data_IF_580252590583
#
_entry.id   IF_580252590583
#
_cell.length_a   1.000
_cell.length_b   1.000
_cell.length_c   1.000
_cell.angle_alpha   90.00
_cell.angle_beta   90.00
_cell.angle_gamma   90.00
#
_symmetry.space_group_name_H-M   'P 1'
#
loop_
_entity.id
_entity.type
_entity.pdbx_description
1 polymer ?
#
# COMPACT_ATOMS: atom_id res chain seq x y z
N UNK A 1 7.47 -38.09 19.39
CA UNK A 1 8.52 -36.63 18.21
C UNK A 1 7.99 -36.79 17.23
N UNK A 2 6.94 -36.88 16.82
CA UNK A 2 6.56 -36.23 15.34
C UNK A 2 5.64 -35.23 15.21
N UNK A 3 4.95 -34.86 16.05
CA UNK A 3 3.93 -33.69 16.44
C UNK A 3 4.49 -32.07 16.66
N UNK A 4 5.87 -31.98 16.67
CA UNK A 4 6.69 -31.04 17.08
C UNK A 4 6.72 -30.49 15.94
N UNK A 5 7.08 -30.96 15.02
CA UNK A 5 7.58 -30.23 13.25
C UNK A 5 6.21 -30.04 12.68
N UNK A 6 5.26 -30.34 12.73
CA UNK A 6 3.97 -29.98 11.92
C UNK A 6 3.66 -28.65 12.09
N UNK A 7 3.75 -28.15 13.91
CA UNK A 7 2.96 -26.94 14.22
C UNK A 7 4.16 -26.26 13.70
N UNK A 8 5.04 -26.30 14.09
CA UNK A 8 6.14 -24.82 13.83
C UNK A 8 6.08 -25.10 12.30
N UNK A 9 6.10 -25.42 11.30
CA UNK A 9 6.01 -25.41 10.17
C UNK A 9 4.96 -24.71 9.28
N UNK A 10 3.84 -25.37 9.93
CA UNK A 10 2.58 -24.19 9.69
C UNK A 10 2.28 -23.00 10.37
N UNK A 11 3.08 -22.76 11.53
CA UNK A 11 3.13 -21.39 12.02
C UNK A 11 4.27 -20.78 10.87
N UNK A 12 5.00 -21.29 10.33
CA UNK A 12 6.27 -20.57 9.99
C UNK A 12 5.62 -20.23 8.46
N UNK A 13 4.71 -21.22 7.89
CA UNK A 13 3.91 -20.80 6.56
C UNK A 13 2.85 -19.76 6.47
N UNK A 14 2.28 -19.47 7.76
CA UNK A 14 1.22 -18.68 8.26
C UNK A 14 2.08 -16.99 8.17
N UNK A 15 3.01 -17.17 8.87
CA UNK A 15 3.80 -15.86 9.30
C UNK A 15 4.41 -15.15 7.87
N UNK A 16 4.81 -16.47 6.63
CA UNK A 16 5.14 -15.85 5.51
C UNK A 16 4.52 -15.69 4.93
N UNK A 17 2.85 -16.25 4.65
CA UNK A 17 2.10 -15.88 4.07
C UNK A 17 1.37 -14.07 4.36
N UNK A 18 1.41 -14.02 5.58
CA UNK A 18 0.82 -12.55 6.61
C UNK A 18 1.82 -11.35 5.78
N UNK A 19 3.16 -11.83 5.64
CA UNK A 19 4.33 -10.92 5.30
C UNK A 19 4.13 -10.73 3.63
N UNK A 20 4.21 -11.41 2.99
CA UNK A 20 3.51 -11.61 1.66
C UNK A 20 1.96 -10.64 1.63
N UNK A 21 1.15 -10.77 2.15
CA UNK A 21 -0.35 -10.22 2.40
C UNK A 21 -0.06 -8.83 2.84
N UNK A 22 0.90 -8.64 3.58
CA UNK A 22 1.26 -6.91 4.22
C UNK A 22 2.32 -6.14 2.98
N UNK A 23 2.98 -6.98 2.26
CA UNK A 23 3.51 -6.75 1.01
C UNK A 23 2.65 -6.31 -0.26
N UNK A 24 1.57 -7.28 -0.45
CA UNK A 24 0.81 -6.83 -1.13
C UNK A 24 -0.10 -6.14 -1.09
N UNK A 25 -0.40 -5.70 0.06
CA UNK A 25 -1.19 -4.31 0.52
C UNK A 25 -0.69 -3.24 0.21
N UNK A 26 1.04 -3.21 0.54
CA UNK A 26 1.36 -1.76 0.26
C UNK A 26 1.91 -1.94 -1.19
N UNK A 27 1.90 -3.10 -2.05
CA UNK A 27 2.22 -2.70 -3.42
C UNK A 27 0.72 -1.98 -3.55
N UNK A 28 -0.40 -2.42 -3.59
CA UNK A 28 -1.65 -1.85 -3.89
C UNK A 28 -1.91 -0.49 -3.96
N UNK A 29 -1.60 -0.06 -2.32
CA UNK A 29 -1.74 0.98 -1.89
C UNK A 29 -0.66 2.25 -2.45
N UNK A 30 0.52 1.41 -2.40
CA UNK A 30 1.65 2.28 -2.98
C UNK A 30 1.41 2.34 -4.70
N UNK A 31 1.37 1.60 -5.29
CA UNK A 31 0.99 1.30 -6.73
C UNK A 31 -0.13 2.30 -7.14
N UNK A 32 -1.47 2.58 -6.60
CA UNK A 32 -2.35 2.93 -6.93
C UNK A 32 -2.28 4.10 -6.65
N UNK A 33 -1.90 4.73 -5.54
CA UNK A 33 -1.73 6.39 -5.32
C UNK A 33 -1.75 7.54 -6.26
N UNK A 34 -0.23 7.02 -6.87
CA UNK A 34 -0.12 7.66 -8.34
C UNK A 34 -0.76 8.06 -9.57
N UNK A 35 -1.45 6.91 -9.42
CA UNK A 35 -2.91 6.68 -10.55
C UNK A 35 -3.80 7.73 -10.52
N UNK A 36 -4.67 7.68 -8.82
CA UNK A 36 -5.45 8.03 -8.67
C UNK A 36 -5.09 9.54 -8.81
N UNK A 37 -4.37 9.89 -8.24
CA UNK A 37 -3.57 11.05 -8.69
C UNK A 37 -3.76 11.45 -10.12
N UNK A 38 -3.21 10.94 -10.87
CA UNK A 38 -2.93 10.93 -12.56
C UNK A 38 -4.51 11.16 -13.19
N UNK A 39 -5.35 10.02 -12.79
CA UNK A 39 -6.61 10.07 -12.93
C UNK A 39 -8.18 10.98 -12.10
N UNK A 40 -7.27 12.13 -11.58
CA UNK A 40 -8.26 13.03 -10.92
C UNK A 40 -7.75 14.31 -11.64
N UNK A 41 -6.85 14.40 -12.58
CA UNK A 41 -6.26 15.12 -13.42
C UNK A 41 -7.71 16.00 -14.37
N UNK A 42 -8.19 17.39 -14.49
CA UNK A 42 -8.72 17.84 -15.06
C UNK A 42 -9.96 18.05 -14.51
N UNK A 43 -10.14 17.33 -12.86
CA UNK A 43 -11.27 17.29 -11.69
C UNK A 43 -11.49 19.04 -11.88
N UNK A 44 -10.19 20.00 -11.57
CA UNK A 44 -10.67 21.40 -11.96
C UNK A 44 -11.03 21.85 -12.50
N UNK A 45 -11.12 21.68 -13.66
CA UNK A 45 -12.32 22.32 -14.77
C UNK A 45 -13.48 21.99 -14.91
N UNK A 46 -13.97 20.82 -14.18
CA UNK A 46 -15.30 20.95 -14.34
C UNK A 46 -15.99 21.67 -12.76
N UNK A 47 -16.53 22.61 -12.95
CA UNK A 47 -16.82 23.68 -12.50
C UNK A 47 -18.59 24.39 -12.26
N UNK A 48 -19.68 23.70 -11.59
CA UNK A 48 -21.25 24.30 -11.81
C UNK A 48 -21.13 25.12 -10.63
N UNK A 49 -22.38 25.89 -11.09
CA UNK A 49 -23.01 26.73 -10.25
C UNK A 49 -23.44 27.13 -9.01
N UNK A 50 -23.82 25.21 -8.34
CA UNK A 50 -24.39 24.88 -7.51
C UNK A 50 -23.67 23.91 -6.88
N UNK A 51 -23.33 24.10 -5.52
CA UNK A 51 -22.19 23.01 -4.71
C UNK A 51 -22.63 21.43 -5.01
N UNK A 52 -23.49 21.29 -4.50
CA UNK A 52 -24.27 19.59 -5.09
C UNK A 52 -24.14 19.39 -6.37
N UNK A 53 -24.67 19.99 -7.46
CA UNK A 53 -24.45 19.56 -8.37
C UNK A 53 -23.01 19.66 -9.38
N UNK A 54 -22.05 20.60 -8.57
CA UNK A 54 -20.66 20.26 -8.38
C UNK A 54 -20.21 19.32 -8.13
N UNK A 55 -20.64 18.79 -6.73
CA UNK A 55 -20.38 17.50 -6.24
C UNK A 55 -20.79 15.93 -7.34
N UNK A 56 -22.04 16.44 -7.57
CA UNK A 56 -21.95 15.31 -8.21
C UNK A 56 -21.52 15.01 -9.78
N UNK A 57 -21.07 16.32 -10.52
CA UNK A 57 -20.57 16.44 -11.48
C UNK A 57 -19.15 15.78 -11.49
N UNK A 58 -18.51 16.35 -10.23
CA UNK A 58 -16.89 15.77 -9.89
C UNK A 58 -16.85 14.10 -10.17
N UNK A 59 -18.00 13.53 -9.31
CA UNK A 59 -18.08 12.19 -8.71
C UNK A 59 -18.42 11.67 -9.79
N UNK A 60 -19.42 12.34 -10.99
CA UNK A 60 -19.60 11.76 -12.06
C UNK A 60 -18.57 11.49 -12.89
N UNK A 61 -17.84 12.54 -12.82
CA UNK A 61 -16.37 12.23 -13.95
C UNK A 61 -15.51 11.61 -13.47
N UNK A 62 -15.27 11.29 -12.12
CA UNK A 62 -14.15 10.44 -11.53
C UNK A 62 -14.74 8.70 -11.68
N UNK A 63 -16.17 8.73 -11.48
CA UNK A 63 -16.64 7.13 -11.46
C UNK A 63 -16.78 7.13 -13.22
N UNK A 64 -17.02 7.73 -14.09
CA UNK A 64 -16.25 7.35 -15.95
C UNK A 64 -14.84 7.52 -16.17
N UNK A 65 -14.72 8.07 -15.48
CA UNK A 65 -12.87 7.58 -15.78
C UNK A 65 -12.08 6.46 -15.23
N UNK A 66 -12.04 5.98 -16.19
CA UNK A 66 -11.74 4.25 -16.04
C UNK A 66 -9.76 4.55 -15.25
N UNK A 67 -9.18 5.70 -15.56
CA UNK A 67 -7.79 5.59 -15.23
C UNK A 67 -8.08 6.13 -13.50
N UNK A 68 -9.29 6.25 -13.08
CA UNK A 68 -9.48 6.56 -11.96
C UNK A 68 -9.85 5.00 -11.07
N UNK A 69 -11.18 4.77 -12.02
CA UNK A 69 -12.19 3.63 -11.10
C UNK A 69 -11.04 2.53 -10.75
N UNK A 70 -9.90 2.28 -12.22
CA UNK A 70 -9.50 0.95 -11.61
C UNK A 70 -8.66 0.93 -10.41
N UNK A 71 -7.91 2.23 -10.38
CA UNK A 71 -6.88 1.85 -9.41
C UNK A 71 -7.32 2.16 -7.57
N UNK A 72 -8.62 3.19 -7.65
CA UNK A 72 -9.56 2.97 -6.67
C UNK A 72 -10.35 1.57 -6.69
N UNK A 73 -10.48 0.60 -6.82
CA UNK A 73 -11.03 -0.54 -6.58
C UNK A 73 -10.19 -1.53 -5.92
N UNK A 74 -8.77 -0.98 -6.77
CA UNK A 74 -7.27 -1.96 -5.96
C UNK A 74 -7.35 -1.24 -4.92
N UNK A 75 -7.06 -0.17 -4.66
CA UNK A 75 -6.39 0.68 -3.21
C UNK A 75 -7.66 -0.25 -1.75
N UNK A 76 -9.14 -0.53 -2.43
CA UNK A 76 -10.21 -0.56 -2.13
C UNK A 76 -9.63 -2.18 -1.15
N UNK A 77 -9.34 -3.08 -2.20
CA UNK A 77 -8.96 -4.11 -2.40
C UNK A 77 -8.31 -4.55 -1.66
N UNK A 78 -6.91 -3.47 -1.21
CA UNK A 78 -5.75 -3.49 -0.49
C UNK A 78 -6.13 -3.03 1.00
N UNK A 79 -7.03 -2.43 1.40
CA UNK A 79 -7.87 -2.28 2.62
C UNK A 79 -8.65 -3.54 2.87
N UNK A 80 -9.51 -4.44 2.56
CA UNK A 80 -9.97 -6.01 2.32
C UNK A 80 -8.45 -6.59 3.03
N UNK A 81 -7.99 -6.72 2.48
CA UNK A 81 -6.48 -7.62 2.71
C UNK A 81 -6.13 -7.69 3.80
N UNK A 82 -5.22 -6.11 4.13
CA UNK A 82 -4.68 -5.76 5.23
C UNK A 82 -5.64 -5.86 6.32
N UNK A 83 -7.40 -5.95 6.44
CA UNK A 83 -8.03 -6.05 7.13
C UNK A 83 -7.89 -7.45 7.73
N UNK A 84 -8.36 -8.11 6.93
CA UNK A 84 -8.02 -9.77 6.73
C UNK A 84 -6.45 -10.05 7.59
N UNK A 85 -5.59 -9.46 7.32
CA UNK A 85 -4.27 -9.98 7.75
C UNK A 85 -4.00 -9.39 9.04
N UNK A 86 -4.82 -8.19 9.62
CA UNK A 86 -5.00 -7.43 10.90
C UNK A 86 -5.69 -8.24 12.14
N UNK A 87 -6.60 -9.17 11.36
CA UNK A 87 -7.58 -9.90 12.18
C UNK A 87 -6.46 -11.55 12.85
N UNK A 88 -5.04 -11.47 12.21
CA UNK A 88 -4.11 -12.43 12.33
C UNK A 88 -2.90 -12.54 12.57
N UNK A 89 -2.13 -11.22 12.56
CA UNK A 89 -1.06 -10.55 12.47
C UNK A 89 -1.08 -10.28 14.07
N UNK A 90 -0.01 -9.85 14.39
CA UNK A 90 0.93 -8.55 15.55
C UNK A 90 0.40 -6.90 15.28
N UNK A 91 -0.57 -6.60 15.57
CA UNK A 91 -0.41 -4.69 14.99
C UNK A 91 0.61 -4.34 14.72
N UNK A 92 1.74 -4.14 15.89
CA UNK A 92 2.42 -3.50 16.39
C UNK A 92 3.66 -3.20 15.43
N UNK A 93 3.74 -4.34 14.39
CA UNK A 93 4.56 -4.34 13.29
C UNK A 93 4.52 -4.30 12.10
N UNK A 94 3.20 -4.83 12.05
CA UNK A 94 2.05 -4.91 10.62
C UNK A 94 1.82 -3.48 9.90
N UNK A 95 1.54 -2.51 10.99
CA UNK A 95 0.99 -0.78 10.72
C UNK A 95 2.59 -0.02 9.99
N UNK A 96 3.70 0.08 10.56
CA UNK A 96 4.59 1.02 10.65
C UNK A 96 4.98 -0.18 9.07
N UNK A 97 5.25 -1.21 8.73
CA UNK A 97 5.89 -1.76 7.41
C UNK A 97 4.93 -1.83 6.81
N UNK A 98 3.61 -1.70 6.43
CA UNK A 98 3.12 -1.46 5.44
C UNK A 98 3.05 -0.18 5.13
N UNK A 99 2.91 0.68 5.91
CA UNK A 99 2.60 1.84 6.00
C UNK A 99 4.02 2.52 4.90
N UNK A 100 5.12 1.68 5.84
CA UNK A 100 6.65 2.20 4.71
C UNK A 100 6.63 1.78 3.52
N UNK A 101 6.21 0.56 3.24
CA UNK A 101 6.29 0.21 1.93
C UNK A 101 5.38 0.50 0.91
N UNK A 102 4.40 0.92 1.54
CA UNK A 102 3.23 1.93 1.09
C UNK A 102 3.99 2.78 0.15
N UNK A 103 4.93 3.84 1.10
CA UNK A 103 5.28 5.20 0.56
C UNK A 103 6.83 4.54 -0.19
N UNK A 104 7.23 3.43 -0.42
CA UNK A 104 8.24 3.23 -1.19
C UNK A 104 7.74 3.11 -2.57
N UNK A 105 6.85 2.14 -2.50
CA UNK A 105 5.55 1.87 -3.98
C UNK A 105 5.28 3.23 -4.28
N UNK A 106 4.70 4.14 -3.41
CA UNK A 106 4.13 5.68 -3.60
C UNK A 106 5.37 5.98 -4.91
N UNK A 107 6.68 6.53 -4.44
CA UNK A 107 7.48 6.86 -4.74
C UNK A 107 8.02 6.74 -6.13
N UNK A 108 8.14 5.16 -5.59
CA UNK A 108 9.10 4.17 -6.81
C UNK A 108 7.58 3.88 -8.15
N UNK A 109 6.58 3.86 -7.98
CA UNK A 109 5.39 4.01 -9.10
C UNK A 109 5.12 5.58 -9.85
N UNK A 110 5.28 6.48 -9.10
CA UNK A 110 5.20 8.13 -9.08
C UNK A 110 6.80 8.44 -10.30
N UNK A 111 7.54 7.47 -9.94
CA UNK A 111 9.28 7.48 -10.64
C UNK A 111 8.65 6.73 -11.94
N UNK A 112 8.45 6.01 -12.14
CA UNK A 112 7.89 4.94 -13.13
C UNK A 112 6.81 5.81 -14.03
N UNK A 113 6.44 6.54 -13.43
CA UNK A 113 4.71 7.39 -14.43
C UNK A 113 5.61 8.97 -14.74
N UNK A 114 6.86 8.73 -14.46
CA UNK A 114 7.89 10.14 -15.20
C UNK A 114 7.51 11.15 -14.06
N UNK A 115 6.87 11.38 -12.89
CA UNK A 115 6.86 12.49 -11.94
C UNK A 115 8.36 12.49 -11.47
N UNK A 116 8.83 14.15 -11.29
CA UNK A 116 9.95 14.33 -10.74
C UNK A 116 9.92 14.47 -8.87
N UNK A 117 9.95 13.06 -8.75
CA UNK A 117 9.72 12.33 -6.82
C UNK A 117 11.09 12.92 -6.54
N UNK A 118 11.20 14.48 -6.20
CA UNK A 118 12.35 14.65 -5.29
C UNK A 118 13.19 14.22 -5.16
N UNK A 119 13.98 14.57 -6.43
CA UNK A 119 15.33 14.08 -6.81
C UNK A 119 16.33 13.32 -5.39
N UNK A 120 17.67 13.75 -5.10
CA UNK A 120 18.47 13.04 -4.07
C UNK A 120 17.57 12.94 -2.71
N UNK A 121 16.69 13.29 -2.09
CA UNK A 121 16.09 13.49 -0.90
C UNK A 121 14.91 12.25 -1.01
N UNK A 122 14.47 12.43 -1.94
CA UNK A 122 13.54 11.09 -2.12
C UNK A 122 14.45 9.72 -2.05
N UNK A 123 15.52 9.72 -3.18
CA UNK A 123 16.01 8.18 -2.96
C UNK A 123 16.76 7.95 -1.89
N UNK A 124 17.12 9.39 -0.59
CA UNK A 124 17.46 8.89 0.80
C UNK A 124 16.38 8.27 1.94
N UNK A 125 15.70 8.84 1.52
CA UNK A 125 13.98 9.01 2.02
C UNK A 125 13.91 7.09 1.90
N UNK A 126 13.50 6.61 0.38
CA UNK A 126 13.65 5.70 0.72
C UNK A 126 14.85 4.25 0.80
N UNK A 127 15.70 4.66 0.84
CA UNK A 127 17.05 3.61 1.71
C UNK A 127 16.84 3.80 3.12
N UNK A 128 16.28 5.07 4.10
CA UNK A 128 15.71 5.12 4.79
C UNK A 128 15.07 3.93 5.80
N UNK A 129 13.68 3.92 4.77
CA UNK A 129 12.70 3.98 4.83
C UNK A 129 12.95 2.01 4.65
N UNK A 130 13.53 1.81 3.75
CA UNK A 130 13.77 0.45 3.48
C UNK A 130 14.56 -0.07 4.47
N UNK A 131 15.80 0.36 5.15
CA UNK A 131 16.63 0.04 6.47
C UNK A 131 16.01 -0.42 6.86
N UNK A 132 14.77 0.43 7.50
CA UNK A 132 13.91 0.58 8.76
C UNK A 132 13.19 -0.60 8.63
N UNK A 133 12.25 -0.83 7.54
CA UNK A 133 11.92 -1.83 7.18
C UNK A 133 12.72 -3.73 7.66
N UNK A 134 13.58 -3.37 6.58
CA UNK A 134 14.74 -3.95 6.95
C UNK A 134 14.95 -4.37 8.70
N UNK A 135 15.49 -3.92 9.55
CA UNK A 135 15.64 -3.71 10.94
C UNK A 135 14.56 -4.54 11.40
N UNK A 136 13.10 -4.23 11.31
CA UNK A 136 11.96 -4.37 11.72
C UNK A 136 12.11 -5.90 11.45
N UNK A 137 11.86 -6.78 10.29
CA UNK A 137 11.90 -7.97 9.65
C UNK A 137 12.90 -8.53 10.57
N UNK A 138 14.21 -8.09 10.90
CA UNK A 138 15.32 -8.89 11.43
C UNK A 138 15.11 -9.18 12.42
N UNK A 139 14.55 -8.24 13.43
CA UNK A 139 14.59 -7.69 14.45
C UNK A 139 13.45 -9.04 15.08
N UNK A 140 12.14 -9.43 14.43
CA UNK A 140 11.07 -10.25 14.35
C UNK A 140 11.65 -11.50 14.14
N UNK A 141 12.82 -11.73 13.32
CA UNK A 141 13.28 -13.54 13.77
C UNK A 141 14.33 -13.63 14.28
N UNK A 142 14.41 -12.76 15.54
CA UNK A 142 15.62 -12.89 16.57
C UNK A 142 15.06 -13.57 17.81
N UNK A 143 13.88 -13.94 17.93
CA UNK A 143 13.50 -14.72 18.82
C UNK A 143 13.17 -16.39 18.19
N UNK A 144 14.75 -17.00 18.56
CA UNK A 144 14.49 -18.49 18.61
C UNK A 144 15.16 -18.97 19.66
N UNK A 145 14.72 -19.16 20.74
CA UNK A 145 15.33 -19.95 22.03
C UNK A 145 16.60 -21.03 21.67
#
# INVERSE_FOLDING_TARGET
>A
MASLGEGAASGAAGRRGELAALVLVAVLWGGTNPFLKQGTEGLEKVKRGTQSLQLLAEIKFLCLNYKYVVPFVLNQCGSLVYYLTLASTDLTLAVPLCNSLALIFTLATGKLLGENIGGARAAVGMLLTTLGVGLCIAGSGGEEP
#
